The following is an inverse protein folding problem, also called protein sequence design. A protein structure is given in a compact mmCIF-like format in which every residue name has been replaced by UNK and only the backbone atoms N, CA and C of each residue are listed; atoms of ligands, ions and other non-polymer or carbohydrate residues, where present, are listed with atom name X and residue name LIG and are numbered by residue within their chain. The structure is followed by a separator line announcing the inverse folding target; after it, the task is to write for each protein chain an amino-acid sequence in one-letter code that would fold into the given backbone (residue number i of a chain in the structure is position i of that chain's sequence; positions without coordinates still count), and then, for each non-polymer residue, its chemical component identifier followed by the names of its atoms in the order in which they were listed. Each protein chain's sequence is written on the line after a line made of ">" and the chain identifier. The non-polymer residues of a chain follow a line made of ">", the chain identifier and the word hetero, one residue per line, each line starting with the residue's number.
data_IF_568416566418
#
_entry.id   IF_568416566418
#
_cell.length_a   1.000
_cell.length_b   1.000
_cell.length_c   1.000
_cell.angle_alpha   90.00
_cell.angle_beta   90.00
_cell.angle_gamma   90.00
#
_symmetry.space_group_name_H-M   'P 1'
#
loop_
_entity.id
_entity.type
_entity.pdbx_description
1 polymer ?
#
# COMPACT_ATOMS: atom_id res chain seq x y z
N UNK A 1 7.58 76.83 -7.17
CA UNK A 1 6.46 75.85 -6.47
C UNK A 1 6.76 74.74 -7.09
N UNK A 2 7.47 73.42 -6.94
CA UNK A 2 7.53 72.22 -7.57
C UNK A 2 7.66 71.11 -6.81
N UNK A 3 6.37 70.44 -6.70
CA UNK A 3 6.35 69.38 -5.48
C UNK A 3 7.43 68.10 -6.03
N UNK A 4 7.73 67.57 -5.31
CA UNK A 4 8.07 66.17 -5.73
C UNK A 4 7.28 65.23 -5.37
N UNK A 5 7.80 64.26 -6.95
CA UNK A 5 6.61 63.09 -6.96
C UNK A 5 6.95 61.96 -6.02
N UNK A 6 5.91 61.20 -5.06
CA UNK A 6 6.15 60.16 -4.04
C UNK A 6 6.11 59.05 -5.05
N UNK A 7 7.15 58.38 -5.47
CA UNK A 7 7.61 57.04 -5.45
C UNK A 7 6.11 56.12 -4.44
N UNK A 8 5.63 54.97 -5.45
CA UNK A 8 4.65 53.94 -4.63
C UNK A 8 5.09 53.14 -5.53
N UNK A 9 5.54 52.11 -4.68
CA UNK A 9 6.18 50.42 -4.71
C UNK A 9 5.28 49.86 -4.02
N UNK A 10 5.28 48.27 -4.54
CA UNK A 10 3.74 47.69 -4.74
C UNK A 10 3.09 46.89 -3.36
N UNK A 11 1.90 46.79 -3.42
CA UNK A 11 1.23 46.70 -2.81
C UNK A 11 0.92 45.00 -3.12
N UNK A 12 0.50 44.83 -4.33
CA UNK A 12 -0.04 43.84 -4.47
C UNK A 12 0.88 42.28 -4.45
N UNK A 13 1.83 42.31 -4.39
CA UNK A 13 2.75 41.02 -4.68
C UNK A 13 2.96 40.49 -3.00
N UNK A 14 2.16 41.14 -1.89
CA UNK A 14 1.84 40.34 -0.66
C UNK A 14 0.54 39.70 -0.73
N UNK A 15 -0.63 39.99 -1.92
CA UNK A 15 -1.78 39.21 -1.74
C UNK A 15 -1.59 37.76 -2.42
N UNK A 16 -0.87 37.87 -3.28
CA UNK A 16 -0.57 36.49 -4.10
C UNK A 16 -0.04 35.65 -3.34
N UNK A 17 0.90 35.60 -2.30
CA UNK A 17 1.96 34.77 -1.33
C UNK A 17 0.83 34.39 -0.44
N UNK A 18 -0.06 35.16 0.21
CA UNK A 18 -0.95 34.77 1.17
C UNK A 18 -1.90 33.24 0.43
N UNK A 19 -2.23 33.50 -0.40
CA UNK A 19 -3.30 32.50 -1.16
C UNK A 19 -2.45 31.05 -1.72
N UNK A 20 -1.12 31.51 -1.59
CA UNK A 20 -0.23 30.27 -2.00
C UNK A 20 0.11 29.61 -0.79
N UNK A 21 0.13 30.23 0.56
CA UNK A 21 0.29 29.40 1.72
C UNK A 21 -0.90 28.49 2.40
N UNK A 22 -2.10 28.69 1.81
CA UNK A 22 -3.07 28.10 2.34
C UNK A 22 -3.63 26.74 1.98
N UNK A 23 -2.74 26.61 0.61
CA UNK A 23 -2.98 25.07 0.03
C UNK A 23 -1.68 24.29 0.23
N UNK A 24 -1.02 24.16 0.86
CA UNK A 24 0.23 23.61 1.29
C UNK A 24 -0.17 23.31 2.68
N UNK A 25 -1.07 23.07 3.51
CA UNK A 25 -1.48 22.53 4.64
C UNK A 25 -2.84 21.92 4.85
N UNK A 26 -3.21 20.92 3.65
CA UNK A 26 -4.23 20.04 4.19
C UNK A 26 -3.23 18.99 5.00
N UNK A 27 -3.85 18.75 6.69
CA UNK A 27 -3.28 18.18 7.47
C UNK A 27 -3.64 16.94 6.93
N UNK A 28 -2.66 15.34 6.76
CA UNK A 28 -3.18 14.47 6.34
C UNK A 28 -4.27 13.68 7.45
N UNK A 29 -5.39 13.65 6.82
CA UNK A 29 -6.43 13.10 7.52
C UNK A 29 -6.23 11.28 7.06
N UNK A 30 -5.15 10.69 8.00
CA UNK A 30 -5.27 9.16 7.99
C UNK A 30 -6.49 8.96 6.85
N UNK A 31 -6.55 8.44 6.25
CA UNK A 31 -7.62 7.80 4.97
C UNK A 31 -7.36 6.66 5.78
N UNK A 32 -8.92 6.68 6.29
CA UNK A 32 -9.31 5.15 6.72
C UNK A 32 -9.62 3.84 5.18
N UNK A 33 -8.62 3.51 5.21
CA UNK A 33 -8.17 2.48 4.33
C UNK A 33 -9.42 1.42 4.35
N UNK A 34 -10.36 1.57 2.58
CA UNK A 34 -11.35 0.86 2.52
C UNK A 34 -11.05 -0.70 2.98
N UNK A 35 -11.11 -2.00 3.17
CA UNK A 35 -11.42 -2.92 3.67
C UNK A 35 -11.73 -4.07 2.21
N UNK A 36 -10.69 -5.06 1.91
CA UNK A 36 -11.01 -5.50 0.84
C UNK A 36 -12.33 -6.73 0.82
N UNK A 37 -13.68 -6.42 0.69
CA UNK A 37 -14.70 -7.46 1.65
C UNK A 37 -14.68 -9.01 1.27
N UNK A 38 -14.39 -9.13 -0.20
CA UNK A 38 -14.31 -10.34 -0.96
C UNK A 38 -13.08 -11.22 0.24
N UNK A 39 -12.04 -10.19 0.18
CA UNK A 39 -11.06 -11.72 0.90
C UNK A 39 -11.01 -11.42 2.63
N UNK A 40 -11.45 -10.35 2.91
CA UNK A 40 -12.09 -10.76 4.22
C UNK A 40 -12.91 -11.54 5.25
N UNK A 41 -14.54 -11.66 3.89
CA UNK A 41 -15.08 -12.79 3.97
C UNK A 41 -14.43 -13.71 4.16
N UNK A 42 -13.40 -14.34 3.48
CA UNK A 42 -12.30 -15.25 3.41
C UNK A 42 -11.62 -15.83 4.53
N UNK A 43 -10.87 -14.61 5.09
CA UNK A 43 -10.62 -14.65 6.20
C UNK A 43 -11.48 -15.43 7.20
N UNK A 44 -12.96 -14.34 7.28
CA UNK A 44 -13.37 -15.37 8.46
C UNK A 44 -14.05 -16.50 8.44
N UNK A 45 -14.91 -16.68 6.98
CA UNK A 45 -14.83 -18.17 6.51
C UNK A 45 -13.76 -19.03 7.09
N UNK A 46 -12.24 -19.12 6.83
CA UNK A 46 -11.56 -20.08 7.63
C UNK A 46 -10.83 -19.83 8.74
N UNK A 47 -11.63 -18.68 9.25
CA UNK A 47 -11.23 -18.67 11.13
C UNK A 47 -12.00 -19.24 11.46
N UNK A 48 -12.09 -20.60 12.27
CA UNK A 48 -12.83 -21.31 12.89
C UNK A 48 -13.36 -20.50 14.15
N UNK A 49 -12.89 -19.95 14.73
CA UNK A 49 -13.38 -18.94 16.07
C UNK A 49 -12.61 -17.91 15.79
N UNK A 50 -13.88 -16.62 16.44
CA UNK A 50 -13.29 -15.19 16.41
C UNK A 50 -12.12 -14.77 17.08
N UNK A 51 -11.75 -15.62 18.55
CA UNK A 51 -10.86 -15.21 19.16
C UNK A 51 -9.48 -15.69 18.94
N UNK A 52 -9.41 -16.85 17.45
CA UNK A 52 -7.88 -16.89 16.90
C UNK A 52 -7.84 -15.66 15.99
N UNK A 53 -8.60 -14.53 15.47
CA UNK A 53 -8.16 -13.22 14.94
C UNK A 53 -7.93 -12.21 16.11
N UNK A 54 -7.54 -11.41 15.77
CA UNK A 54 -7.14 -9.96 15.47
C UNK A 54 -7.49 -9.19 15.30
N UNK A 55 -7.39 -7.89 14.92
CA UNK A 55 -7.92 -6.38 14.72
C UNK A 55 -6.87 -6.19 13.40
N UNK A 56 -5.73 -6.86 13.84
CA UNK A 56 -4.14 -6.51 13.08
C UNK A 56 -4.46 -7.58 11.51
N UNK A 57 -5.07 -9.20 11.84
CA UNK A 57 -5.17 -10.20 10.73
C UNK A 57 -6.63 -10.42 10.99
N UNK A 58 -7.64 -9.92 11.30
CA UNK A 58 -9.58 -10.28 10.89
C UNK A 58 -10.13 -9.32 9.32
N UNK A 59 -8.90 -8.54 8.59
CA UNK A 59 -9.33 -8.31 7.23
C UNK A 59 -8.33 -7.77 6.82
N UNK A 60 -8.53 -7.90 5.40
CA UNK A 60 -7.19 -7.33 4.33
C UNK A 60 -7.51 -5.33 4.60
N UNK A 61 -6.76 -4.57 4.11
CA UNK A 61 -7.13 -3.23 3.73
C UNK A 61 -6.80 -3.48 2.11
N UNK A 62 -7.19 -3.16 1.58
CA UNK A 62 -7.87 -3.02 0.29
C UNK A 62 -6.66 -2.05 -0.82
N UNK A 63 -6.48 -2.34 -1.72
CA UNK A 63 -5.31 -2.07 -2.69
C UNK A 63 -5.48 -1.77 -4.00
N UNK A 64 -5.81 -0.26 -4.90
CA UNK A 64 -5.96 -0.37 -5.75
C UNK A 64 -4.73 -1.00 -6.83
N UNK A 65 -3.46 -0.95 -6.53
CA UNK A 65 -2.58 -1.34 -6.56
C UNK A 65 -1.77 -2.49 -6.33
N UNK A 66 -1.55 -2.80 -5.26
CA UNK A 66 -0.78 -4.42 -4.98
C UNK A 66 -2.15 -5.38 -5.23
N UNK A 67 -1.62 -6.55 -5.67
CA UNK A 67 -2.88 -7.87 -5.47
C UNK A 67 -2.85 -8.40 -4.97
N UNK A 68 -3.62 -8.82 -4.35
CA UNK A 68 -3.82 -10.23 -3.15
C UNK A 68 -3.80 -10.80 -3.56
N UNK A 69 -3.69 -12.31 -2.39
CA UNK A 69 -3.19 -13.54 -2.28
C UNK A 69 -4.42 -14.36 -3.59
N UNK A 70 -5.33 -13.50 -3.59
CA UNK A 70 -7.18 -14.15 -4.17
C UNK A 70 -6.36 -13.76 -5.50
N UNK A 71 -6.50 -12.48 -6.33
CA UNK A 71 -6.02 -11.66 -7.49
C UNK A 71 -4.87 -12.92 -8.04
N UNK A 72 -4.12 -13.56 -7.29
CA UNK A 72 -2.89 -13.93 -8.07
C UNK A 72 -2.99 -15.78 -8.15
N UNK A 73 -3.63 -15.84 -6.99
CA UNK A 73 -3.44 -17.48 -6.49
C UNK A 73 -5.37 -18.34 -6.80
N UNK A 74 -5.71 -16.87 -6.85
CA UNK A 74 -7.21 -17.81 -6.80
C UNK A 74 -7.82 -18.43 -6.02
N UNK A 75 -7.06 -18.32 -4.47
CA UNK A 75 -7.60 -18.47 -3.34
C UNK A 75 -6.87 -18.21 -2.22
N UNK A 76 -7.53 -18.36 -1.03
CA UNK A 76 -6.74 -17.61 0.30
C UNK A 76 -5.76 -18.15 1.14
N UNK A 77 -4.48 -17.34 0.87
CA UNK A 77 -3.97 -18.10 1.79
C UNK A 77 -4.22 -18.85 3.20
N UNK A 78 -4.04 -20.32 3.29
CA UNK A 78 -4.63 -20.95 4.60
C UNK A 78 -6.02 -21.53 4.04
N UNK A 79 -6.64 -21.48 2.50
CA UNK A 79 -7.74 -21.73 1.97
C UNK A 79 -7.86 -23.77 2.19
N UNK A 80 -9.00 -23.91 2.79
CA UNK A 80 -8.77 -25.72 3.25
C UNK A 80 -8.62 -26.82 1.78
N UNK A 81 -7.99 -27.71 2.23
CA UNK A 81 -8.17 -28.42 1.19
C UNK A 81 -6.57 -28.13 0.04
N UNK A 82 -5.94 -26.92 0.60
CA UNK A 82 -4.99 -26.37 -0.66
C UNK A 82 -4.10 -26.19 -0.09
N UNK A 83 -3.11 -26.89 -0.97
CA UNK A 83 -1.70 -26.48 -0.28
C UNK A 83 -1.02 -25.97 -1.58
N UNK A 84 -0.57 -25.08 -1.69
CA UNK A 84 0.19 -23.55 -2.34
C UNK A 84 1.69 -24.09 -2.94
N UNK A 85 2.03 -24.35 -3.49
CA UNK A 85 3.19 -24.69 -4.47
C UNK A 85 4.44 -23.35 -4.44
N UNK A 86 5.77 -23.56 -3.49
CA UNK A 86 6.27 -22.33 -3.40
C UNK A 86 6.47 -22.02 -4.99
N UNK A 87 6.84 -22.15 -5.95
CA UNK A 87 6.52 -21.53 -7.24
C UNK A 87 5.66 -20.45 -7.43
N UNK A 88 4.41 -21.01 -6.87
CA UNK A 88 3.34 -20.09 -6.95
C UNK A 88 3.26 -18.96 -5.96
N UNK A 89 3.82 -19.15 -4.52
CA UNK A 89 4.35 -18.16 -3.89
C UNK A 89 5.25 -17.27 -3.97
N UNK A 90 5.82 -17.42 -4.78
CA UNK A 90 6.80 -16.80 -5.26
C UNK A 90 6.66 -15.94 -6.51
N UNK A 91 5.45 -16.51 -7.48
CA UNK A 91 4.60 -15.37 -8.14
C UNK A 91 3.74 -14.43 -7.22
N UNK A 92 3.56 -14.85 -6.31
CA UNK A 92 2.54 -13.69 -5.93
C UNK A 92 3.61 -12.76 -5.19
N UNK A 93 4.47 -13.06 -3.96
CA UNK A 93 5.73 -12.32 -4.05
C UNK A 93 6.34 -11.35 -4.68
N UNK A 94 6.89 -11.65 -6.22
CA UNK A 94 7.11 -10.80 -7.45
C UNK A 94 6.10 -10.10 -7.64
N UNK A 95 4.77 -10.26 -8.43
CA UNK A 95 4.18 -9.49 -8.25
C UNK A 95 3.66 -8.23 -7.27
N UNK A 96 3.89 -8.44 -6.34
CA UNK A 96 3.58 -7.42 -4.84
C UNK A 96 4.65 -6.75 -5.15
N UNK A 97 5.90 -7.19 -5.42
CA UNK A 97 7.17 -6.53 -5.32
C UNK A 97 7.44 -5.86 -7.04
N UNK A 98 6.65 -6.31 -8.02
CA UNK A 98 6.42 -5.13 -9.12
C UNK A 98 5.53 -4.03 -8.62
N UNK A 99 4.01 -4.20 -8.10
CA UNK A 99 3.09 -3.63 -7.53
C UNK A 99 3.38 -2.34 -6.84
N UNK A 100 4.85 -2.31 -5.75
CA UNK A 100 5.30 -1.55 -4.73
C UNK A 100 6.33 -1.51 -4.12
N UNK A 101 6.78 -0.28 -4.52
CA UNK A 101 8.17 0.45 -4.24
C UNK A 101 8.50 0.38 -2.72
N UNK A 102 7.75 -0.41 -1.84
CA UNK A 102 7.90 -1.28 -0.66
C UNK A 102 8.51 -2.29 -0.38
N UNK A 103 8.50 -3.03 -1.17
CA UNK A 103 8.97 -4.18 -1.48
C UNK A 103 10.10 -4.94 -2.54
N UNK A 104 10.56 -5.61 -2.37
CA UNK A 104 11.97 -6.35 -3.28
C UNK A 104 12.49 -7.38 -2.92
N UNK A 105 12.42 -8.02 -4.00
CA UNK A 105 12.34 -9.68 -4.08
C UNK A 105 14.22 -10.22 -4.34
N UNK A 106 14.79 -10.82 -3.43
CA UNK A 106 15.81 -11.51 -4.31
C UNK A 106 15.88 -12.52 -4.16
N UNK A 107 17.08 -13.08 -4.94
CA UNK A 107 17.26 -14.74 -4.92
C UNK A 107 18.32 -14.88 -4.13
N UNK A 108 18.60 -15.97 -3.07
CA UNK A 108 19.39 -16.77 -2.29
C UNK A 108 20.05 -17.52 -2.50
N UNK A 109 19.84 -17.98 -3.55
CA UNK A 109 20.72 -19.24 -4.11
C UNK A 109 19.07 -20.13 -4.24
N UNK A 110 20.10 -21.48 -4.57
CA UNK A 110 19.28 -22.87 -4.95
C UNK A 110 19.17 -24.00 -3.52
N UNK A 111 18.00 -24.68 -3.61
CA UNK A 111 18.12 -25.68 -2.33
C UNK A 111 18.58 -26.88 -2.70
N UNK A 112 19.44 -28.17 -2.26
CA UNK A 112 19.92 -29.32 -2.59
C UNK A 112 19.13 -29.71 -3.67
N UNK A 113 18.04 -29.96 -3.66
CA UNK A 113 16.96 -30.17 -4.95
C UNK A 113 16.59 -28.96 -6.27
N UNK A 114 17.53 -28.04 -6.37
CA UNK A 114 17.68 -27.26 -7.42
C UNK A 114 16.59 -26.20 -7.31
N UNK A 115 15.54 -26.04 -6.22
CA UNK A 115 14.92 -25.31 -5.84
C UNK A 115 15.17 -23.52 -6.02
N UNK A 116 14.42 -22.63 -6.30
CA UNK A 116 15.15 -21.82 -5.88
C UNK A 116 14.63 -20.86 -4.48
N UNK A 117 15.14 -20.07 -4.16
CA UNK A 117 15.13 -19.87 -2.67
C UNK A 117 15.02 -18.09 -2.29
N UNK A 118 13.63 -18.03 -1.89
CA UNK A 118 13.71 -15.74 -1.85
C UNK A 118 14.20 -15.34 -0.86
N UNK A 119 14.32 -13.91 -0.70
CA UNK A 119 13.94 -13.28 1.01
C UNK A 119 13.36 -12.19 -0.07
N UNK A 120 12.29 -11.59 0.78
CA UNK A 120 11.32 -10.90 0.53
C UNK A 120 12.03 -9.39 1.56
N UNK A 121 12.08 -8.26 1.17
CA UNK A 121 12.89 -6.74 1.85
C UNK A 121 11.38 -6.06 1.89
N UNK A 122 11.22 -5.91 3.07
CA UNK A 122 9.73 -4.86 3.48
C UNK A 122 10.00 -3.58 4.60
#
# INVERSE_FOLDING_TARGET
>A
MTSPAQRRTPLATGLLMTLAMVLVAAPAVAQVQANDQAYTAKILEFTTEPFFATPLVDHLPASATVPTPLDVLGHIAGAADVLTYPADIYRYMRAVADASPRVEVFSIGETEEGREMIVAVV
#
